data_IF_126438346667
#
_entry.id   IF_126438346667
#
_cell.length_a   1.000
_cell.length_b   1.000
_cell.length_c   1.000
_cell.angle_alpha   90.00
_cell.angle_beta   90.00
_cell.angle_gamma   90.00
#
_symmetry.space_group_name_H-M   'P 1'
#
loop_
_entity.id
_entity.type
_entity.pdbx_description
1 polymer ?
#
# COMPACT_ATOMS: atom_id res chain seq x y z
N UNK A 1 -14.89 -17.04 51.76
CA UNK A 1 -16.47 -16.92 50.59
C UNK A 1 -15.98 -16.03 49.02
N UNK A 2 -15.81 -16.72 48.15
CA UNK A 2 -15.08 -16.10 47.04
C UNK A 2 -16.71 -15.74 46.51
N UNK A 3 -17.09 -14.57 45.76
CA UNK A 3 -17.85 -13.90 44.88
C UNK A 3 -17.53 -14.40 43.37
N UNK A 4 -18.28 -15.60 42.79
CA UNK A 4 -18.07 -15.96 41.41
C UNK A 4 -19.00 -14.79 40.36
N UNK A 5 -17.96 -14.15 39.77
CA UNK A 5 -18.35 -12.79 38.56
C UNK A 5 -18.27 -13.70 36.95
N UNK A 6 -19.44 -13.87 36.80
CA UNK A 6 -19.76 -14.46 35.36
C UNK A 6 -19.71 -13.01 34.48
N UNK A 7 -18.39 -13.07 33.69
CA UNK A 7 -18.17 -12.02 32.90
C UNK A 7 -18.90 -12.26 31.37
N UNK A 8 -19.75 -11.68 31.27
CA UNK A 8 -20.59 -11.86 30.25
C UNK A 8 -19.74 -10.50 28.92
N UNK A 9 -18.70 -11.40 27.99
CA UNK A 9 -18.19 -10.29 27.31
C UNK A 9 -19.23 -10.00 26.08
N UNK A 10 -19.82 -9.43 26.40
CA UNK A 10 -20.18 -8.28 25.30
C UNK A 10 -19.41 -8.04 23.92
N UNK A 11 -20.06 -8.75 23.03
CA UNK A 11 -18.95 -9.24 21.63
C UNK A 11 -19.84 -7.32 21.33
N UNK A 12 -19.20 -5.97 21.49
CA UNK A 12 -19.48 -4.69 20.41
C UNK A 12 -19.11 -5.24 18.80
N UNK A 13 -20.30 -5.79 17.93
CA UNK A 13 -20.16 -5.11 16.90
C UNK A 13 -19.81 -4.02 16.30
N UNK A 14 -18.72 -3.08 16.63
CA UNK A 14 -17.79 -2.32 15.64
C UNK A 14 -18.62 -2.69 14.88
N UNK A 15 -19.04 -1.78 13.75
CA UNK A 15 -18.98 -1.39 12.15
C UNK A 15 -17.61 -1.01 11.71
N UNK A 16 -16.77 -1.67 12.05
CA UNK A 16 -15.10 -1.58 11.33
C UNK A 16 -15.10 -1.23 9.78
N UNK A 17 -14.69 -0.38 9.39
CA UNK A 17 -14.84 -0.23 7.98
C UNK A 17 -13.46 -1.62 7.68
N UNK A 18 -13.97 -2.60 6.99
CA UNK A 18 -13.30 -3.91 6.31
C UNK A 18 -12.00 -2.47 5.69
N UNK A 19 -11.16 -2.07 5.77
CA UNK A 19 -10.28 -1.57 4.83
C UNK A 19 -9.14 -3.27 4.52
N UNK A 20 -9.37 -3.55 3.09
CA UNK A 20 -9.10 -4.60 2.98
C UNK A 20 -7.58 -4.84 2.83
N UNK A 21 -7.24 -6.09 2.96
CA UNK A 21 -5.84 -5.63 3.31
C UNK A 21 -5.18 -5.72 2.24
N UNK A 22 -3.71 -5.42 1.94
CA UNK A 22 -3.78 -5.14 0.74
C UNK A 22 -2.68 -6.37 -0.26
N UNK A 23 -3.12 -7.00 -1.21
CA UNK A 23 -2.57 -8.15 -2.09
C UNK A 23 -1.14 -8.31 -2.36
N UNK A 24 -0.07 -8.62 -1.80
CA UNK A 24 0.86 -8.46 -2.18
C UNK A 24 1.63 -9.32 -3.16
N UNK A 25 2.35 -8.61 -3.98
CA UNK A 25 2.93 -9.97 -5.57
C UNK A 25 4.55 -8.52 -5.25
N UNK A 26 4.71 -9.63 -6.72
CA UNK A 26 6.36 -9.50 -6.89
C UNK A 26 7.47 -10.36 -6.01
N UNK A 27 8.67 -9.84 -6.88
CA UNK A 27 10.29 -9.99 -6.07
C UNK A 27 10.29 -10.11 -4.58
N UNK A 28 11.40 -10.10 -4.09
CA UNK A 28 11.83 -9.45 -2.58
C UNK A 28 12.17 -7.38 -3.06
N UNK A 29 11.94 -6.52 -1.90
CA UNK A 29 12.28 -5.42 -2.34
C UNK A 29 13.56 -4.90 -2.79
N UNK A 30 14.09 -4.61 -4.08
CA UNK A 30 15.86 -4.52 -4.50
C UNK A 30 16.31 -3.71 -3.96
N UNK A 31 15.60 -3.04 -2.63
CA UNK A 31 16.61 -2.16 -2.00
C UNK A 31 16.03 -0.80 -1.78
N UNK A 32 15.45 -0.49 -2.62
CA UNK A 32 14.19 0.85 -2.10
C UNK A 32 13.68 1.07 -0.93
N UNK A 33 14.12 1.91 -0.03
CA UNK A 33 13.30 2.26 0.85
C UNK A 33 11.60 2.77 0.81
N UNK A 34 11.45 2.68 2.08
CA UNK A 34 9.87 3.10 2.34
C UNK A 34 9.80 4.10 2.21
N UNK A 35 10.54 5.47 2.13
CA UNK A 35 10.20 7.06 2.22
C UNK A 35 10.41 6.74 0.99
N UNK A 36 11.08 6.47 0.03
CA UNK A 36 10.78 6.30 -1.50
C UNK A 36 9.36 5.93 -2.28
N UNK A 37 8.95 4.75 -1.54
CA UNK A 37 7.76 4.00 -2.06
C UNK A 37 6.47 5.21 -1.30
N UNK A 38 6.58 6.12 -0.30
CA UNK A 38 5.74 7.16 0.15
C UNK A 38 6.04 8.14 -1.01
N UNK A 39 6.99 8.25 -1.18
CA UNK A 39 7.62 9.92 -2.39
C UNK A 39 6.33 9.10 -2.88
N UNK A 40 6.47 8.09 -4.01
CA UNK A 40 5.75 7.80 -5.02
C UNK A 40 4.32 7.58 -4.69
N UNK A 41 3.48 7.31 -3.28
CA UNK A 41 2.43 7.65 -3.81
C UNK A 41 1.69 8.66 -3.29
N UNK A 42 2.99 9.77 -2.85
CA UNK A 42 2.51 11.14 -2.31
C UNK A 42 2.04 11.76 -4.00
N UNK A 43 2.70 11.14 -5.11
CA UNK A 43 2.85 11.94 -6.43
C UNK A 43 1.57 11.49 -6.73
N UNK A 44 0.78 10.13 -6.53
CA UNK A 44 -0.80 9.68 -6.80
C UNK A 44 -1.59 10.66 -6.21
N UNK A 45 -1.53 10.70 -4.68
CA UNK A 45 -2.58 11.14 -4.17
C UNK A 45 -2.74 12.64 -3.77
N UNK A 46 -2.13 13.54 -4.77
CA UNK A 46 -1.65 15.02 -4.65
C UNK A 46 -2.44 15.24 -6.04
N UNK A 47 -2.39 14.50 -6.86
CA UNK A 47 -3.33 14.76 -8.15
C UNK A 47 -3.45 13.78 -9.24
N UNK A 48 -1.88 12.62 -9.70
CA UNK A 48 -1.59 11.88 -10.59
C UNK A 48 -2.50 10.69 -10.39
N UNK A 49 -2.34 10.45 -11.67
CA UNK A 49 -3.41 8.95 -12.25
C UNK A 49 -2.14 7.87 -11.93
N UNK A 50 -1.03 8.36 -12.38
CA UNK A 50 -0.04 7.23 -13.04
C UNK A 50 1.55 8.14 -12.70
N UNK A 51 2.42 7.93 -11.95
CA UNK A 51 3.63 8.25 -11.46
C UNK A 51 4.95 7.29 -11.80
N UNK A 52 5.92 7.55 -12.13
CA UNK A 52 7.40 6.43 -12.57
C UNK A 52 8.44 7.36 -11.76
N UNK A 53 8.75 6.72 -10.68
CA UNK A 53 9.98 7.90 -10.07
C UNK A 53 11.09 6.69 -10.41
N UNK A 54 12.17 7.37 -10.72
CA UNK A 54 13.41 6.52 -10.82
C UNK A 54 14.30 7.10 -9.11
N UNK A 55 14.78 6.41 -8.88
CA UNK A 55 15.39 6.24 -7.42
C UNK A 55 17.26 5.41 -7.53
N UNK A 56 17.67 6.39 -7.26
CA UNK A 56 19.04 6.34 -7.97
C UNK A 56 19.80 6.61 -9.39
N UNK A 57 20.63 7.43 -8.95
CA UNK A 57 21.32 7.45 -10.18
C UNK A 57 23.04 7.10 -9.75
N UNK A 58 23.34 6.04 -9.48
CA UNK A 58 24.31 5.38 -8.61
C UNK A 58 25.90 6.11 -9.28
N UNK A 59 25.81 6.64 -10.16
CA UNK A 59 26.92 7.15 -11.14
C UNK A 59 27.54 6.58 -12.07
N UNK A 60 26.81 4.80 -12.02
CA UNK A 60 27.57 3.78 -12.71
C UNK A 60 27.08 3.60 -13.72
N UNK A 61 27.67 3.87 -15.57
CA UNK A 61 27.69 3.91 -16.89
C UNK A 61 26.84 2.90 -17.24
N UNK A 62 26.19 1.87 -16.10
CA UNK A 62 25.67 0.23 -16.35
C UNK A 62 24.53 -0.16 -15.83
N UNK A 63 24.55 0.63 -14.63
CA UNK A 63 22.86 0.38 -13.75
C UNK A 63 21.81 1.09 -14.34
N UNK A 64 20.94 0.16 -14.46
CA UNK A 64 19.42 0.79 -14.77
C UNK A 64 19.10 1.23 -13.21
N UNK A 65 18.16 2.32 -13.34
CA UNK A 65 17.86 2.90 -12.09
C UNK A 65 16.95 1.93 -11.22
N UNK A 66 17.23 2.39 -9.65
CA UNK A 66 15.27 1.32 -9.40
C UNK A 66 14.54 2.52 -9.59
N UNK A 67 13.16 1.99 -9.82
CA UNK A 67 12.20 2.40 -10.24
C UNK A 67 11.04 1.84 -9.15
N UNK A 68 9.82 2.77 -8.52
CA UNK A 68 8.98 2.53 -8.30
C UNK A 68 7.56 3.48 -9.12
N UNK A 69 6.81 2.28 -9.53
CA UNK A 69 5.96 2.59 -10.40
C UNK A 69 4.46 2.59 -9.48
N UNK A 70 3.62 3.73 -9.45
CA UNK A 70 2.34 3.73 -8.85
C UNK A 70 1.18 4.22 -9.74
N UNK A 71 -0.13 3.13 -9.81
CA UNK A 71 -1.11 4.23 -10.73
C UNK A 71 -2.11 3.84 -9.66
N UNK A 72 -3.46 4.57 -10.25
CA UNK A 72 -4.79 4.70 -9.43
C UNK A 72 -5.85 4.57 -10.69
N UNK A 73 -6.89 3.68 -10.29
CA UNK A 73 -7.74 3.85 -11.49
C UNK A 73 -9.10 4.05 -10.01
N UNK A 74 -10.46 4.42 -10.55
CA UNK A 74 -11.20 4.79 -9.73
C UNK A 74 -12.23 6.45 -9.74
N UNK A 75 -13.17 6.03 -8.89
CA UNK A 75 -14.02 7.58 -9.34
C UNK A 75 -13.69 8.70 -8.23
N UNK A 76 -13.57 8.39 -7.09
CA UNK A 76 -13.43 9.01 -6.24
C UNK A 76 -11.93 9.53 -5.31
N UNK A 77 -11.06 8.95 -5.42
CA UNK A 77 -9.67 8.69 -4.73
C UNK A 77 -9.42 8.94 -3.47
N UNK A 78 -10.59 8.31 -2.86
CA UNK A 78 -10.83 8.68 -1.47
C UNK A 78 -10.08 8.24 -0.34
N UNK A 79 -9.17 7.00 -0.72
CA UNK A 79 -8.79 5.82 0.03
C UNK A 79 -7.72 6.43 -0.24
N UNK A 80 -7.01 7.38 -1.15
CA UNK A 80 -5.37 7.26 -1.51
C UNK A 80 -4.68 6.82 -0.52
N UNK A 81 -4.33 7.74 0.66
CA UNK A 81 -3.24 7.29 1.92
C UNK A 81 -3.49 5.85 2.23
N UNK A 82 -4.60 5.72 2.49
CA UNK A 82 -5.13 4.53 3.49
C UNK A 82 -4.57 3.48 2.65
N UNK A 83 -5.28 3.33 1.40
CA UNK A 83 -4.32 2.31 0.35
C UNK A 83 -2.80 2.27 0.18
N UNK A 84 -2.50 2.84 -0.04
CA UNK A 84 -0.85 2.75 -0.39
C UNK A 84 -0.35 2.41 1.04
N UNK A 85 -0.54 2.89 2.30
CA UNK A 85 -0.23 2.99 3.50
C UNK A 85 -0.54 1.31 3.72
N UNK A 86 -1.53 0.67 3.14
CA UNK A 86 -1.31 -0.61 3.65
C UNK A 86 -0.72 -1.33 2.77
N UNK A 87 -0.50 -1.12 1.19
CA UNK A 87 0.80 -1.92 0.31
C UNK A 87 1.69 -1.82 1.61
N UNK A 88 2.45 -0.07 1.29
CA UNK A 88 3.82 -0.39 2.08
C UNK A 88 3.86 -1.18 3.27
N UNK A 89 2.86 -1.18 4.11
CA UNK A 89 3.15 -1.73 5.78
C UNK A 89 2.98 -3.07 5.67
N UNK A 90 2.25 -3.40 4.66
CA UNK A 90 2.09 -4.96 4.41
C UNK A 90 2.74 -6.08 3.48
N UNK A 91 3.13 -5.36 2.10
CA UNK A 91 3.69 -6.09 1.52
C UNK A 91 5.40 -5.53 1.57
N UNK A 92 5.75 -4.20 1.51
CA UNK A 92 6.74 -3.88 1.58
C UNK A 92 7.96 -3.83 3.07
N UNK A 93 7.17 -3.52 3.84
CA UNK A 93 7.61 -3.41 5.10
C UNK A 93 7.76 -5.00 5.75
N UNK A 94 6.26 -5.60 5.94
CA UNK A 94 6.04 -6.99 6.66
C UNK A 94 6.48 -8.03 5.91
N UNK A 95 5.93 -8.37 4.96
CA UNK A 95 6.68 -9.44 3.65
C UNK A 95 7.75 -9.04 2.69
N UNK A 96 8.31 -7.97 2.71
CA UNK A 96 9.87 -7.71 1.88
C UNK A 96 9.44 -8.00 0.62
N UNK A 97 8.33 -7.52 0.59
CA UNK A 97 8.03 -7.21 -1.57
C UNK A 97 8.13 -6.43 -1.71
N UNK A 98 8.63 -6.60 -2.96
CA UNK A 98 8.73 -4.98 -4.08
C UNK A 98 7.27 -4.19 -4.19
N UNK A 99 5.98 -4.71 -4.10
CA UNK A 99 4.89 -4.26 -4.49
C UNK A 99 3.52 -4.90 -3.80
N UNK A 100 2.47 -4.27 -4.15
CA UNK A 100 1.36 -5.37 -3.75
C UNK A 100 -0.05 -3.83 -5.17
N UNK A 101 -1.34 -4.76 -4.62
CA UNK A 101 -2.13 -3.91 -4.87
C UNK A 101 -3.39 -3.51 -3.63
N UNK A 102 -4.16 -2.23 -3.93
CA UNK A 102 -5.34 -2.64 -2.85
C UNK A 102 -6.21 -1.70 -3.43
N UNK A 103 -7.70 -2.81 -3.08
CA UNK A 103 -8.67 -2.26 -4.17
C UNK A 103 -10.00 -2.02 -3.12
N UNK A 104 -10.71 -1.28 -3.70
CA UNK A 104 -12.04 -1.03 -2.64
C UNK A 104 -13.45 -1.10 -4.03
N UNK A 105 -14.31 -1.82 -3.04
CA UNK A 105 -15.04 -2.17 -4.23
C UNK A 105 -16.40 -1.75 -3.10
N UNK A 106 -17.47 -0.88 -2.82
CA UNK A 106 -18.52 -1.03 -2.15
C UNK A 106 -19.63 0.23 -2.79
N UNK A 107 -20.75 -0.61 -2.97
CA UNK A 107 -21.80 0.37 -3.03
C UNK A 107 -21.56 0.89 -4.89
N UNK A 108 -20.91 0.46 -5.74
CA UNK A 108 -20.81 0.72 -7.24
C UNK A 108 -19.28 1.76 -6.98
N UNK A 109 -18.88 2.23 -5.79
CA UNK A 109 -17.31 2.51 -5.69
C UNK A 109 -16.58 2.05 -6.26
N UNK A 110 -15.43 1.65 -6.84
CA UNK A 110 -14.05 0.87 -7.26
C UNK A 110 -13.17 1.93 -7.32
N UNK A 111 -12.57 1.43 -6.32
CA UNK A 111 -10.73 2.07 -6.64
C UNK A 111 -9.73 1.02 -6.15
N UNK A 112 -8.80 1.29 -7.52
CA UNK A 112 -7.19 0.27 -7.24
C UNK A 112 -6.36 0.99 -7.32
N UNK A 113 -5.50 0.93 -6.70
CA UNK A 113 -4.35 1.04 -6.31
C UNK A 113 -3.55 0.14 -6.41
N UNK A 114 -2.16 0.72 -7.23
CA UNK A 114 -0.99 -0.48 -7.05
C UNK A 114 0.26 0.29 -6.99
N UNK A 115 1.42 -0.58 -6.80
CA UNK A 115 2.35 0.16 -6.10
C UNK A 115 3.61 -0.82 -6.33
N UNK A 116 4.72 -0.50 -7.20
CA UNK A 116 5.56 -1.66 -7.49
C UNK A 116 6.98 -0.76 -7.33
N UNK A 117 7.72 -1.57 -6.94
CA UNK A 117 9.21 -1.20 -7.16
C UNK A 117 10.12 -2.68 -8.11
N UNK A 118 10.70 -1.92 -9.30
CA UNK A 118 11.48 -2.42 -10.14
C UNK A 118 12.64 -2.47 -10.88
N UNK A 119 13.10 -3.47 -10.50
CA UNK A 119 15.04 -3.20 -11.36
C UNK A 119 14.76 -2.26 -12.47
N UNK A 120 15.09 -0.88 -13.40
CA UNK A 120 14.61 -1.21 -14.47
C UNK A 120 15.90 -2.09 -15.64
#
# INVERSE_FOLDING_TARGET
MIPNFKAQFILLLSAGHVALAANCYGSGNPGLSVADYQETAAGICNGGSSVDYSFGNTGYPNYNPLQIQASYSGSEKAHCWDAFNNIISQCVQNEGKNGGEWDYNYNGDNEKYVLQGIEG
#
